data_IF_624605555797
#
_entry.id   IF_624605555797
#
_cell.length_a   1.000
_cell.length_b   1.000
_cell.length_c   1.000
_cell.angle_alpha   90.00
_cell.angle_beta   90.00
_cell.angle_gamma   90.00
#
_symmetry.space_group_name_H-M   'P 1'
#
loop_
_entity.id
_entity.type
_entity.pdbx_description
1 polymer ?
#
# COMPACT_ATOMS: atom_id res chain seq x y z
N UNK A 1 22.76 -56.34 4.44
CA UNK A 1 22.93 -54.96 4.75
C UNK A 1 21.96 -54.35 3.80
N UNK A 2 20.74 -53.89 4.95
CA UNK A 2 19.24 -53.73 4.40
C UNK A 2 19.75 -51.99 3.42
N UNK A 3 19.22 -52.01 2.15
CA UNK A 3 18.86 -49.94 2.36
C UNK A 3 18.13 -49.21 3.18
N UNK A 4 17.94 -47.90 3.71
CA UNK A 4 17.61 -47.38 4.16
C UNK A 4 16.88 -46.39 3.35
N UNK A 5 15.51 -46.77 2.93
CA UNK A 5 14.56 -45.71 2.27
C UNK A 5 14.58 -44.35 3.03
N UNK A 6 14.48 -43.45 2.06
CA UNK A 6 14.09 -41.88 2.51
C UNK A 6 12.89 -42.01 2.85
N UNK A 7 11.99 -41.72 4.04
CA UNK A 7 10.94 -41.32 4.40
C UNK A 7 10.66 -39.97 3.64
N UNK A 8 9.34 -40.36 2.60
CA UNK A 8 8.35 -38.44 2.19
C UNK A 8 8.14 -37.93 2.82
N UNK A 9 8.50 -36.75 3.59
CA UNK A 9 7.70 -35.80 4.56
C UNK A 9 6.36 -35.18 3.55
N UNK A 10 5.34 -35.86 4.08
CA UNK A 10 4.14 -35.22 4.14
C UNK A 10 3.90 -33.67 4.58
N UNK A 11 3.93 -32.67 3.47
CA UNK A 11 3.97 -31.25 3.42
C UNK A 11 2.13 -31.40 3.73
N UNK A 12 2.15 -30.45 4.85
CA UNK A 12 0.92 -30.16 5.58
C UNK A 12 0.46 -29.09 4.48
N UNK A 13 -0.40 -29.50 3.46
CA UNK A 13 -1.65 -28.41 3.09
C UNK A 13 -2.77 -28.06 4.23
N UNK A 14 -1.83 -26.33 4.66
CA UNK A 14 -3.22 -25.78 5.59
C UNK A 14 -4.35 -25.68 4.84
N UNK A 15 -5.20 -26.78 5.76
CA UNK A 15 -6.92 -26.80 5.61
C UNK A 15 -7.17 -25.49 5.65
N UNK A 16 -7.82 -25.17 4.75
CA UNK A 16 -8.35 -23.95 4.60
C UNK A 16 -9.98 -24.10 5.14
N UNK A 17 -9.70 -23.67 6.54
CA UNK A 17 -11.27 -23.55 7.45
C UNK A 17 -12.02 -23.42 6.23
N UNK A 18 -13.49 -24.21 5.69
CA UNK A 18 -14.26 -24.12 4.37
C UNK A 18 -15.27 -23.61 6.05
N UNK A 19 -15.35 -22.17 5.31
CA UNK A 19 -16.13 -20.90 6.25
C UNK A 19 -17.43 -21.68 5.51
N UNK A 20 -17.92 -21.74 7.12
CA UNK A 20 -19.22 -22.84 7.12
C UNK A 20 -20.34 -21.70 6.68
N UNK A 21 -21.14 -22.02 5.64
CA UNK A 21 -21.85 -21.43 4.93
C UNK A 21 -23.35 -20.88 5.93
N UNK A 22 -23.33 -19.52 5.52
CA UNK A 22 -24.30 -18.65 6.82
C UNK A 22 -25.67 -19.52 6.86
N UNK A 23 -26.41 -19.40 8.27
CA UNK A 23 -27.86 -19.91 8.10
C UNK A 23 -28.57 -19.05 6.81
N UNK A 24 -28.45 -18.00 7.31
CA UNK A 24 -29.48 -17.09 6.15
C UNK A 24 -29.24 -17.59 4.33
N UNK A 25 -28.15 -17.89 3.95
CA UNK A 25 -27.75 -18.29 3.19
C UNK A 25 -28.13 -19.58 2.24
N UNK A 26 -27.98 -20.18 3.54
CA UNK A 26 -28.87 -21.79 3.85
C UNK A 26 -30.50 -21.51 3.33
N UNK A 27 -31.14 -20.92 4.36
CA UNK A 27 -32.19 -20.13 4.35
C UNK A 27 -33.05 -19.83 2.78
N UNK A 28 -32.14 -19.11 2.31
CA UNK A 28 -32.35 -18.56 0.70
C UNK A 28 -32.41 -19.49 -0.20
N UNK A 29 -31.44 -20.23 -0.07
CA UNK A 29 -30.64 -21.44 -1.41
C UNK A 29 -29.92 -20.90 -1.63
N UNK A 30 -28.73 -19.96 -1.54
CA UNK A 30 -27.71 -18.94 -1.85
C UNK A 30 -26.36 -19.57 -1.90
N UNK A 31 -25.12 -19.75 -2.56
CA UNK A 31 -24.18 -20.14 -2.21
C UNK A 31 -23.39 -18.76 -2.69
N UNK A 32 -22.18 -18.68 -1.66
CA UNK A 32 -21.27 -17.46 -2.20
C UNK A 32 -20.29 -17.76 -3.45
N UNK A 33 -19.88 -17.05 -3.69
CA UNK A 33 -19.95 -15.51 -3.62
C UNK A 33 -21.33 -15.20 -4.19
N UNK A 34 -22.28 -14.25 -3.72
CA UNK A 34 -23.92 -13.76 -4.14
C UNK A 34 -23.94 -12.33 -3.97
N UNK A 35 -24.32 -11.31 -4.95
CA UNK A 35 -24.52 -10.12 -4.85
C UNK A 35 -25.65 -9.62 -3.67
N UNK A 36 -26.03 -8.61 -3.65
CA UNK A 36 -27.41 -7.85 -3.43
C UNK A 36 -28.49 -8.43 -4.53
N UNK A 37 -28.38 -8.44 -5.36
CA UNK A 37 -29.35 -8.75 -6.25
C UNK A 37 -29.45 -10.13 -6.67
N UNK A 38 -28.90 -11.07 -6.43
CA UNK A 38 -29.07 -12.54 -6.03
C UNK A 38 -30.02 -12.75 -5.36
N UNK A 39 -29.78 -12.17 -3.82
CA UNK A 39 -30.66 -11.71 -2.64
C UNK A 39 -31.92 -11.58 -2.57
N UNK A 40 -32.16 -10.59 -3.40
CA UNK A 40 -33.13 -9.66 -4.05
C UNK A 40 -34.15 -10.84 -4.56
N UNK A 41 -33.23 -11.56 -5.56
CA UNK A 41 -33.76 -13.12 -7.05
C UNK A 41 -34.78 -13.76 -5.68
N UNK A 42 -33.45 -14.23 -5.54
CA UNK A 42 -34.04 -15.46 -4.17
C UNK A 42 -34.88 -15.33 -3.24
N UNK A 43 -34.74 -14.17 -2.56
CA UNK A 43 -36.29 -13.85 -1.84
C UNK A 43 -37.47 -13.44 -2.39
N UNK A 44 -37.54 -13.12 -3.45
CA UNK A 44 -38.94 -12.86 -4.44
C UNK A 44 -39.19 -14.39 -4.67
N UNK A 45 -38.80 -14.82 -5.21
CA UNK A 45 -38.91 -16.71 -5.66
C UNK A 45 -39.45 -17.64 -4.44
N UNK A 46 -38.78 -17.13 -2.98
CA UNK A 46 -39.45 -17.82 -1.79
C UNK A 46 -40.80 -17.43 -1.17
N UNK A 47 -40.72 -15.96 -1.33
CA UNK A 47 -42.28 -15.34 -0.89
C UNK A 47 -43.35 -15.76 -1.44
N UNK A 48 -43.30 -16.14 -2.64
CA UNK A 48 -44.61 -16.30 -3.85
C UNK A 48 -44.77 -17.68 -3.10
N UNK A 49 -44.43 -18.57 -2.94
CA UNK A 49 -44.64 -20.02 -2.07
C UNK A 49 -45.01 -19.78 -0.68
N UNK A 50 -44.26 -18.76 0.04
CA UNK A 50 -44.69 -19.09 1.76
C UNK A 50 -45.05 -18.10 2.16
N UNK A 51 -46.03 -17.19 1.34
CA UNK A 51 -46.91 -15.92 1.50
C UNK A 51 -48.47 -16.35 2.18
N UNK A 52 -48.71 -15.99 3.51
CA UNK A 52 -49.70 -16.23 4.04
C UNK A 52 -51.32 -16.77 3.20
N UNK A 53 -51.01 -15.52 2.10
CA UNK A 53 -52.59 -14.96 1.36
C UNK A 53 -52.59 -16.66 0.86
N UNK A 54 -51.52 -17.63 0.28
CA UNK A 54 -51.46 -18.29 -0.38
C UNK A 54 -50.83 -19.65 0.12
N UNK A 55 -51.61 -19.72 1.18
CA UNK A 55 -51.98 -20.77 2.34
C UNK A 55 -50.15 -20.98 2.53
N UNK A 56 -49.05 -20.45 2.83
CA UNK A 56 -47.97 -20.05 3.48
C UNK A 56 -47.91 -20.21 5.11
N UNK A 57 -47.17 -20.49 5.59
CA UNK A 57 -47.04 -20.29 7.04
C UNK A 57 -46.35 -19.53 7.58
N UNK A 58 -46.71 -18.38 8.10
CA UNK A 58 -46.50 -17.41 8.94
C UNK A 58 -44.57 -17.48 9.67
N UNK A 59 -44.77 -18.55 10.34
CA UNK A 59 -43.69 -18.64 10.79
C UNK A 59 -41.87 -19.08 10.05
N UNK A 60 -42.81 -19.65 8.78
CA UNK A 60 -41.69 -19.69 7.56
C UNK A 60 -41.38 -18.65 6.71
N UNK A 61 -42.66 -17.59 6.79
CA UNK A 61 -42.67 -16.70 6.20
C UNK A 61 -41.73 -15.36 6.92
N UNK A 62 -41.97 -15.69 8.25
CA UNK A 62 -40.93 -14.82 8.95
C UNK A 62 -39.41 -15.21 9.03
N UNK A 63 -38.66 -16.45 8.51
CA UNK A 63 -37.83 -16.84 8.75
C UNK A 63 -36.99 -17.09 7.42
N UNK A 64 -37.72 -16.13 6.04
CA UNK A 64 -37.54 -15.94 4.97
C UNK A 64 -37.29 -14.54 5.01
N UNK A 65 -37.97 -13.83 5.72
CA UNK A 65 -37.87 -12.25 5.92
C UNK A 65 -36.42 -11.73 6.67
N UNK A 66 -36.08 -12.23 7.53
CA UNK A 66 -35.21 -12.28 8.57
C UNK A 66 -33.73 -12.82 7.62
N UNK A 67 -34.26 -14.20 7.04
CA UNK A 67 -33.09 -14.40 6.28
C UNK A 67 -32.10 -13.33 5.04
N UNK A 68 -33.31 -12.99 4.61
CA UNK A 68 -33.05 -11.61 3.10
C UNK A 68 -32.88 -10.29 4.26
N UNK A 69 -32.84 -9.94 4.87
CA UNK A 69 -32.22 -8.58 5.84
C UNK A 69 -30.91 -8.90 5.86
N UNK A 70 -30.54 -9.53 6.79
CA UNK A 70 -29.33 -10.33 7.06
C UNK A 70 -28.00 -10.85 5.35
N UNK A 71 -28.90 -11.68 4.78
CA UNK A 71 -28.04 -11.58 3.92
C UNK A 71 -27.57 -10.74 2.95
N UNK A 72 -28.61 -9.59 3.09
CA UNK A 72 -28.61 -8.30 2.55
C UNK A 72 -27.53 -7.37 3.12
N UNK A 73 -27.52 -7.05 4.07
CA UNK A 73 -26.76 -6.93 4.93
C UNK A 73 -25.25 -7.77 4.68
N UNK A 74 -25.18 -8.66 4.70
CA UNK A 74 -23.87 -9.54 4.61
C UNK A 74 -23.24 -9.80 3.30
N UNK A 75 -23.91 -9.12 2.33
CA UNK A 75 -24.24 -9.26 0.57
C UNK A 75 -23.17 -7.31 0.40
N UNK A 76 -24.07 -6.52 1.13
CA UNK A 76 -23.47 -5.10 1.00
C UNK A 76 -21.87 -4.98 1.71
N UNK A 77 -22.10 -5.60 2.73
CA UNK A 77 -20.07 -5.57 3.59
C UNK A 77 -19.37 -6.04 2.68
N UNK A 78 -19.85 -7.55 1.85
CA UNK A 78 -18.70 -8.45 1.53
C UNK A 78 -18.14 -7.85 0.32
N UNK A 79 -19.48 -6.90 -0.74
CA UNK A 79 -19.08 -6.04 -1.75
C UNK A 79 -18.00 -4.70 -1.45
N UNK A 80 -18.69 -4.04 -0.13
CA UNK A 80 -17.33 -3.03 -0.07
C UNK A 80 -16.22 -3.57 0.40
N UNK A 81 -16.33 -4.77 0.63
CA UNK A 81 -14.63 -5.69 1.20
C UNK A 81 -14.07 -5.58 0.10
N UNK A 82 -14.66 -6.04 -1.05
CA UNK A 82 -13.88 -6.32 -2.47
C UNK A 82 -13.84 -5.20 -3.25
N UNK A 83 -14.20 -4.38 -3.26
CA UNK A 83 -14.32 -2.96 -3.36
C UNK A 83 -12.89 -2.34 -3.08
N UNK A 84 -12.87 -2.12 -1.85
CA UNK A 84 -11.91 -1.59 -1.38
C UNK A 84 -10.88 -2.53 -1.41
N UNK A 85 -10.84 -3.67 -1.26
CA UNK A 85 -9.61 -4.72 -1.53
C UNK A 85 -8.82 -4.09 -3.07
N UNK A 86 -9.73 -4.46 -3.96
CA UNK A 86 -9.30 -4.80 -5.22
C UNK A 86 -8.60 -2.83 -5.21
N UNK A 87 -9.28 -1.61 -4.95
CA UNK A 87 -8.39 -0.56 -4.81
C UNK A 87 -6.77 -0.82 -4.45
N UNK A 88 -7.06 -1.11 -3.25
CA UNK A 88 -5.47 -1.75 -2.94
C UNK A 88 -4.74 -2.65 -3.17
N UNK A 89 -5.42 -3.82 -4.02
CA UNK A 89 -4.06 -4.41 -5.01
C UNK A 89 -4.10 -3.30 -6.32
N UNK A 90 -4.43 -2.72 -6.70
CA UNK A 90 -4.23 -2.04 -7.90
C UNK A 90 -2.85 -1.16 -7.29
N UNK A 91 -3.03 -0.43 -6.10
CA UNK A 91 -1.93 -0.18 -5.82
C UNK A 91 -0.82 -0.41 -5.29
N UNK A 92 -0.32 -1.52 -5.15
CA UNK A 92 0.08 -2.65 -4.50
C UNK A 92 0.73 -3.04 -5.47
N UNK A 93 0.16 -3.68 -6.64
CA UNK A 93 1.02 -4.13 -7.88
C UNK A 93 1.99 -2.89 -8.80
N UNK A 94 1.08 -1.66 -8.63
CA UNK A 94 1.81 -0.52 -8.84
C UNK A 94 3.36 -0.20 -8.19
N UNK A 95 2.75 0.03 -6.69
CA UNK A 95 4.41 0.08 -6.11
C UNK A 95 5.21 -1.25 -6.36
N UNK A 96 4.88 -2.35 -6.78
CA UNK A 96 5.69 -3.10 -6.76
C UNK A 96 6.72 -3.26 -7.86
N UNK A 97 5.77 -2.91 -8.83
CA UNK A 97 6.34 -2.00 -10.05
C UNK A 97 7.69 -1.40 -10.00
N UNK A 98 7.41 -0.20 -8.90
CA UNK A 98 8.11 0.54 -8.85
C UNK A 98 9.27 0.57 -7.75
N UNK A 99 9.17 -0.40 -7.05
CA UNK A 99 9.96 -1.19 -6.10
C UNK A 99 11.08 -2.33 -7.02
N UNK A 100 10.54 -2.75 -7.95
CA UNK A 100 11.26 -3.72 -8.57
C UNK A 100 12.15 -2.58 -9.84
N UNK A 101 11.56 -1.70 -9.80
CA UNK A 101 12.43 -1.03 -10.74
C UNK A 101 13.52 -0.56 -10.15
N UNK A 102 13.51 0.40 -9.11
CA UNK A 102 14.55 0.86 -8.02
C UNK A 102 15.38 0.08 -7.91
N UNK A 103 15.01 -1.62 -7.83
CA UNK A 103 16.24 -2.29 -7.13
C UNK A 103 16.90 -2.94 -8.07
N UNK A 104 16.02 -3.30 -9.61
CA UNK A 104 16.89 -3.08 -10.60
C UNK A 104 18.12 -2.48 -11.08
N UNK A 105 17.82 -0.72 -10.90
CA UNK A 105 18.79 0.04 -11.08
C UNK A 105 19.90 0.40 -9.58
N UNK A 106 19.73 -0.94 -8.66
CA UNK A 106 20.44 -1.12 -7.34
C UNK A 106 20.21 0.03 -6.17
N UNK A 107 19.00 0.33 -6.53
CA UNK A 107 18.69 1.05 -5.36
C UNK A 107 18.48 0.03 -4.10
N UNK A 108 18.18 0.43 -3.09
CA UNK A 108 17.22 -0.31 -1.57
C UNK A 108 15.84 0.14 -1.43
N UNK A 109 15.19 -0.40 -1.51
CA UNK A 109 13.61 0.04 -0.20
C UNK A 109 13.21 -0.20 0.65
N UNK A 110 12.99 0.20 1.72
CA UNK A 110 12.47 0.55 2.77
C UNK A 110 10.95 0.59 3.04
N UNK A 111 10.21 -0.83 2.94
CA UNK A 111 8.80 -0.58 2.97
C UNK A 111 8.15 -0.76 4.79
N UNK A 112 7.40 0.01 5.06
CA UNK A 112 6.50 -0.18 6.46
C UNK A 112 5.48 -1.17 6.50
N UNK A 113 5.05 -1.81 6.77
CA UNK A 113 3.48 -2.83 6.83
C UNK A 113 2.79 -1.86 7.79
N UNK A 114 1.32 -2.11 7.68
CA UNK A 114 0.37 -0.91 8.58
C UNK A 114 -0.15 -2.37 9.55
N UNK A 115 0.17 -1.89 11.14
CA UNK A 115 -0.06 -2.86 11.85
C UNK A 115 -1.38 -3.15 12.55
N UNK A 116 -2.25 -2.40 12.13
CA UNK A 116 -3.76 -2.63 12.31
C UNK A 116 -4.45 -3.78 11.51
N UNK A 117 -3.71 -3.46 10.23
CA UNK A 117 -4.23 -4.77 9.11
C UNK A 117 -3.68 -5.97 9.07
N UNK A 118 -2.28 -6.05 9.72
CA UNK A 118 -1.64 -7.54 9.93
C UNK A 118 -2.86 -8.15 11.14
N UNK A 119 -3.03 -7.42 12.09
CA UNK A 119 -4.12 -7.68 13.30
C UNK A 119 -4.56 -7.62 13.00
N UNK A 120 -6.43 -7.13 11.96
CA UNK A 120 -7.09 -7.41 11.24
C UNK A 120 -7.87 -8.63 10.42
N UNK A 121 -6.70 -8.29 9.32
CA UNK A 121 -6.85 -9.68 8.42
C UNK A 121 -5.93 -10.54 8.02
N UNK A 122 -4.90 -10.71 9.34
CA UNK A 122 -3.84 -11.63 8.97
C UNK A 122 -2.46 -11.06 8.43
N UNK A 123 -1.68 -11.79 8.11
CA UNK A 123 0.17 -11.54 8.13
C UNK A 123 -0.83 -11.59 6.31
N UNK A 124 -1.40 -12.49 5.54
CA UNK A 124 -1.28 -12.46 3.79
C UNK A 124 -2.13 -11.09 3.46
N UNK A 125 -2.69 -10.46 4.29
CA UNK A 125 -2.78 -8.94 3.64
C UNK A 125 -2.17 -7.64 3.99
N UNK A 126 -1.44 -8.28 5.12
CA UNK A 126 -0.68 -7.05 5.40
C UNK A 126 0.35 -6.35 4.14
N UNK A 127 1.03 -7.12 3.64
CA UNK A 127 1.33 -6.84 2.21
C UNK A 127 1.12 -5.57 1.25
N UNK A 128 -0.36 -5.85 0.90
CA UNK A 128 -1.38 -5.16 0.17
C UNK A 128 -0.97 -3.39 0.87
N UNK A 129 -1.26 -3.31 1.74
CA UNK A 129 -0.99 -1.56 2.64
C UNK A 129 0.07 -1.06 2.91
N UNK A 130 1.53 -2.13 2.47
CA UNK A 130 2.74 -1.51 2.97
C UNK A 130 3.25 -0.22 1.77
N UNK A 131 3.73 0.47 2.68
CA UNK A 131 4.03 1.96 2.37
C UNK A 131 5.65 1.88 1.93
N UNK A 132 6.21 2.35 0.62
CA UNK A 132 7.47 2.79 0.62
C UNK A 132 7.94 3.92 1.61
N UNK A 133 8.74 4.04 2.52
CA UNK A 133 9.40 5.15 3.82
C UNK A 133 10.81 5.09 3.53
N UNK A 134 11.15 4.47 3.07
CA UNK A 134 12.56 4.90 2.55
C UNK A 134 13.46 4.37 1.08
N UNK A 135 13.77 5.45 0.70
CA UNK A 135 14.76 4.72 -0.64
C UNK A 135 16.09 5.07 -0.60
N UNK A 136 16.89 4.21 -0.78
CA UNK A 136 18.43 4.32 -0.85
C UNK A 136 19.04 4.15 -2.22
N UNK A 137 19.37 4.84 -2.91
CA UNK A 137 19.90 5.06 -4.28
C UNK A 137 20.89 5.81 -5.01
N UNK A 138 22.24 5.13 -4.70
CA UNK A 138 23.14 5.43 -4.81
C UNK A 138 23.93 5.44 -5.91
N UNK A 139 24.78 5.99 -6.59
CA UNK A 139 26.14 6.20 -7.44
C UNK A 139 25.54 7.08 -8.54
N UNK A 140 26.41 7.25 -9.56
CA UNK A 140 26.31 8.02 -10.39
C UNK A 140 25.75 7.70 -11.76
N UNK A 141 24.96 5.85 -11.79
CA UNK A 141 23.88 6.29 -12.37
C UNK A 141 22.67 6.71 -12.09
N UNK A 142 22.54 6.63 -10.79
CA UNK A 142 21.04 8.14 -10.77
C UNK A 142 21.27 9.66 -10.78
N UNK A 143 20.37 9.53 -11.25
CA UNK A 143 20.67 11.12 -12.35
C UNK A 143 19.19 12.27 -12.41
N UNK A 144 19.07 13.05 -12.97
CA UNK A 144 17.92 14.15 -12.74
C UNK A 144 16.43 13.37 -13.53
N UNK A 145 16.84 12.43 -14.44
CA UNK A 145 15.82 11.62 -15.17
C UNK A 145 15.11 10.90 -13.87
N UNK A 146 16.04 10.00 -13.39
CA UNK A 146 15.83 9.29 -11.92
C UNK A 146 15.13 10.17 -11.23
N UNK A 147 15.40 10.89 -10.78
CA UNK A 147 14.32 11.88 -9.56
C UNK A 147 12.65 12.45 -10.38
N UNK A 148 13.15 12.71 -11.99
CA UNK A 148 12.19 12.72 -13.03
C UNK A 148 10.80 11.76 -12.72
N UNK A 149 11.33 10.70 -12.98
CA UNK A 149 10.57 9.23 -13.14
C UNK A 149 9.83 9.37 -11.98
N UNK A 150 10.75 9.24 -10.63
CA UNK A 150 10.26 9.21 -9.27
C UNK A 150 9.04 10.25 -8.86
N UNK A 151 9.25 11.50 -9.44
CA UNK A 151 8.00 12.07 -9.25
C UNK A 151 6.96 12.20 -9.64
N UNK A 152 6.73 11.76 -11.05
CA UNK A 152 6.31 10.81 -12.30
C UNK A 152 5.17 9.76 -10.90
N UNK A 153 5.91 9.50 -10.11
CA UNK A 153 5.52 8.04 -9.38
C UNK A 153 4.86 8.47 -7.99
N UNK A 154 5.02 9.99 -7.58
CA UNK A 154 4.54 10.38 -6.53
C UNK A 154 3.41 10.00 -5.81
N UNK A 155 2.00 9.68 -6.12
CA UNK A 155 0.90 9.33 -5.61
C UNK A 155 1.44 7.99 -4.71
N UNK A 156 2.27 6.84 -5.18
CA UNK A 156 2.30 5.64 -4.82
C UNK A 156 3.53 5.80 -3.94
N UNK A 157 4.53 6.77 -3.46
CA UNK A 157 5.48 7.18 -3.18
C UNK A 157 5.47 8.37 -2.03
N UNK A 158 3.88 8.35 -1.86
CA UNK A 158 3.30 9.25 -1.05
C UNK A 158 3.81 9.45 0.49
N UNK A 159 3.95 8.00 0.74
CA UNK A 159 4.67 8.10 2.22
C UNK A 159 6.40 8.01 2.82
N UNK A 160 6.98 8.97 1.58
CA UNK A 160 8.09 8.33 1.41
C UNK A 160 8.73 9.83 2.37
N UNK A 161 9.69 9.07 3.67
CA UNK A 161 10.16 10.00 4.52
C UNK A 161 12.00 9.93 4.56
N UNK A 162 12.49 9.09 4.19
CA UNK A 162 13.72 9.11 3.41
C UNK A 162 14.41 9.02 2.52
N UNK A 163 14.80 9.58 1.81
CA UNK A 163 15.66 9.72 0.49
C UNK A 163 17.34 9.85 0.45
N UNK A 164 17.99 8.97 0.28
CA UNK A 164 19.60 9.20 -0.21
C UNK A 164 19.89 8.61 -1.37
N UNK A 165 20.51 9.70 -1.65
CA UNK A 165 21.15 10.27 -3.21
C UNK A 165 22.55 10.25 -2.92
N UNK A 166 23.47 10.09 -2.06
CA UNK A 166 24.33 9.86 -2.02
C UNK A 166 25.71 9.47 -3.22
N UNK A 167 26.66 9.94 -3.58
CA UNK A 167 27.09 10.12 -4.40
C UNK A 167 26.55 10.01 -5.90
N UNK A 168 25.62 10.45 -6.09
CA UNK A 168 24.47 10.52 -8.18
C UNK A 168 25.30 11.70 -8.81
N UNK A 169 24.51 11.52 -9.79
CA UNK A 169 24.94 12.35 -10.74
C UNK A 169 24.01 13.33 -10.71
N UNK A 170 22.61 13.46 -9.48
CA UNK A 170 21.83 14.60 -9.53
C UNK A 170 22.34 15.70 -9.69
N UNK A 171 21.63 16.76 -10.58
CA UNK A 171 22.21 18.58 -10.61
C UNK A 171 21.01 18.87 -9.64
N UNK A 172 21.45 20.50 -9.90
CA UNK A 172 20.36 21.61 -9.55
C UNK A 172 18.69 21.22 -10.04
N UNK A 173 18.95 20.90 -11.65
CA UNK A 173 17.63 20.76 -12.42
C UNK A 173 16.85 19.70 -11.69
N UNK A 174 17.44 18.59 -11.64
CA UNK A 174 16.87 17.25 -10.80
C UNK A 174 16.74 17.31 -9.38
N UNK A 175 16.92 17.97 -8.07
CA UNK A 175 16.47 18.11 -7.12
C UNK A 175 15.44 18.69 -7.04
N UNK A 176 14.48 19.37 -8.25
CA UNK A 176 13.65 20.50 -8.17
C UNK A 176 12.12 19.02 -8.40
N UNK A 177 12.47 17.99 -8.77
CA UNK A 177 11.41 17.01 -8.87
C UNK A 177 11.02 16.38 -7.46
N UNK A 178 11.90 16.50 -6.31
CA UNK A 178 11.51 16.12 -5.19
C UNK A 178 10.80 17.46 -4.10
N UNK A 179 10.28 18.38 -4.84
CA UNK A 179 9.03 19.19 -4.49
C UNK A 179 7.68 18.47 -4.54
N UNK A 180 7.51 17.49 -4.97
CA UNK A 180 6.56 16.48 -5.36
C UNK A 180 6.54 15.64 -3.71
N UNK A 181 7.29 15.97 -2.71
CA UNK A 181 7.60 14.51 -1.76
C UNK A 181 7.65 15.47 -0.58
N UNK A 182 6.44 16.02 -0.52
CA UNK A 182 6.20 16.88 0.91
C UNK A 182 6.41 16.29 2.12
N UNK A 183 6.16 14.73 1.91
CA UNK A 183 6.64 14.05 3.24
C UNK A 183 8.04 13.71 3.80
N UNK A 184 8.77 14.13 3.02
CA UNK A 184 9.90 14.09 2.54
C UNK A 184 10.53 14.68 4.39
N UNK A 185 11.62 13.19 5.43
CA UNK A 185 12.12 14.16 6.30
C UNK A 185 13.46 14.41 6.53
N UNK A 186 13.63 13.08 5.80
CA UNK A 186 15.76 12.56 5.83
C UNK A 186 16.23 12.80 4.38
N UNK A 187 16.66 13.48 3.77
CA UNK A 187 17.51 13.69 2.37
C UNK A 187 19.14 13.73 2.85
N UNK A 188 19.58 12.92 1.62
CA UNK A 188 21.26 12.84 1.66
C UNK A 188 21.14 13.01 0.49
N UNK A 189 22.05 13.96 0.40
CA UNK A 189 22.69 14.91 -1.21
C UNK A 189 23.98 14.71 -1.48
N UNK A 190 25.13 14.10 0.03
CA UNK A 190 26.58 14.42 -0.29
C UNK A 190 26.84 13.37 -1.25
N UNK A 191 28.13 14.40 -1.61
CA UNK A 191 28.94 13.73 -2.90
C UNK A 191 28.35 14.03 -4.49
N UNK A 192 26.94 14.28 -4.41
CA UNK A 192 26.27 15.14 -5.50
C UNK A 192 26.45 15.85 -6.00
N UNK A 193 26.00 16.48 -7.67
CA UNK A 193 26.45 17.87 -8.30
C UNK A 193 26.01 18.88 -8.19
N UNK A 194 25.14 19.02 -6.71
CA UNK A 194 24.25 20.19 -6.69
C UNK A 194 24.85 21.78 -5.57
N UNK A 195 24.19 22.47 -6.30
CA UNK A 195 25.12 24.19 -6.15
C UNK A 195 24.00 25.02 -5.09
N UNK A 196 24.38 25.50 -4.52
CA UNK A 196 23.63 26.52 -3.10
C UNK A 196 21.95 26.73 -4.66
N UNK A 197 21.87 26.93 -5.78
CA UNK A 197 20.48 27.28 -6.47
C UNK A 197 19.92 26.28 -6.24
N UNK A 198 19.92 24.76 -6.04
CA UNK A 198 19.44 23.88 -6.20
C UNK A 198 18.43 23.92 -4.72
N UNK A 199 19.18 24.42 -3.63
CA UNK A 199 18.47 24.36 -2.09
C UNK A 199 17.26 25.09 -2.17
N UNK A 200 16.87 25.75 -3.33
CA UNK A 200 15.56 26.39 -3.33
C UNK A 200 14.43 25.20 -3.16
N UNK A 201 14.46 24.18 -3.43
CA UNK A 201 13.53 22.92 -3.18
C UNK A 201 12.91 23.22 -1.85
N UNK A 202 13.89 23.09 -0.46
CA UNK A 202 14.00 23.00 0.21
C UNK A 202 12.63 24.03 0.88
N UNK A 203 12.13 24.65 0.33
CA UNK A 203 10.97 25.65 0.94
C UNK A 203 9.88 25.19 0.34
N UNK A 204 9.91 24.10 -0.60
CA UNK A 204 8.75 22.89 -1.11
C UNK A 204 8.56 21.46 0.21
N UNK A 205 9.41 21.36 0.37
CA UNK A 205 10.10 20.29 1.79
C UNK A 205 9.80 20.67 3.11
N UNK A 206 8.47 21.01 3.86
CA UNK A 206 8.09 21.38 4.72
C UNK A 206 8.29 20.61 6.38
N UNK A 207 8.45 19.24 5.82
CA UNK A 207 8.20 18.13 6.90
C UNK A 207 10.16 17.77 7.18
N UNK A 208 10.95 18.66 6.24
CA UNK A 208 12.24 18.30 5.92
C UNK A 208 13.02 18.95 7.58
N UNK A 209 13.88 17.44 8.06
CA UNK A 209 14.38 17.77 9.20
C UNK A 209 15.88 17.35 9.63
N UNK A 210 16.15 16.16 8.87
CA UNK A 210 17.35 16.34 8.13
C UNK A 210 17.96 16.37 6.54
N UNK A 211 19.36 17.09 6.79
CA UNK A 211 19.91 17.34 5.47
C UNK A 211 21.73 17.14 4.93
N UNK A 212 21.79 15.76 4.30
CA UNK A 212 23.30 15.52 4.17
C UNK A 212 23.64 16.41 2.69
N UNK A 213 24.99 17.41 3.25
CA UNK A 213 25.60 18.22 1.89
C UNK A 213 27.00 17.70 2.12
N UNK A 214 27.84 16.79 2.66
CA UNK A 214 29.21 16.55 2.29
C UNK A 214 29.65 16.33 1.21
N UNK A 215 30.71 17.27 0.71
CA UNK A 215 31.21 16.64 -0.19
C UNK A 215 30.79 17.63 -1.63
N UNK A 216 30.14 18.50 -1.24
CA UNK A 216 28.56 19.08 -2.51
C UNK A 216 29.58 20.79 -2.62
N UNK A 217 29.19 21.04 -3.71
CA UNK A 217 30.20 22.66 -4.26
C UNK A 217 29.20 23.77 -3.46
N UNK A 218 28.24 22.99 -2.31
CA UNK A 218 27.58 24.71 -1.66
C UNK A 218 28.94 25.21 -0.20
N UNK A 219 29.10 26.05 -0.98
CA UNK A 219 29.93 27.27 0.10
C UNK A 219 29.39 27.56 1.03
N UNK A 220 30.23 27.67 2.25
CA UNK A 220 29.74 28.08 4.05
C UNK A 220 29.24 28.91 3.99
N UNK A 221 28.83 30.74 3.03
CA UNK A 221 27.77 31.52 2.81
C UNK A 221 26.21 30.74 2.88
N UNK A 222 26.07 29.96 2.00
CA UNK A 222 25.00 29.41 1.25
C UNK A 222 24.74 28.52 3.01
N UNK A 223 25.20 27.63 3.18
CA UNK A 223 25.07 26.83 4.68
C UNK A 223 24.85 27.61 5.68
N UNK A 224 24.95 28.68 5.87
CA UNK A 224 24.87 29.97 6.92
C UNK A 224 23.30 30.41 6.38
N UNK A 225 22.86 30.54 5.47
CA UNK A 225 21.76 31.21 5.06
C UNK A 225 20.54 30.21 4.96
N UNK A 226 21.08 28.76 4.67
CA UNK A 226 19.76 27.66 4.74
C UNK A 226 19.67 27.46 6.69
N UNK A 227 20.60 27.51 7.04
CA UNK A 227 20.29 27.87 8.32
C UNK A 227 19.73 28.62 8.99
N UNK A 228 19.78 29.88 8.78
CA UNK A 228 19.00 31.42 8.96
C UNK A 228 17.42 30.93 8.64
N UNK A 229 17.28 30.46 7.59
CA UNK A 229 16.22 29.96 6.39
C UNK A 229 15.57 28.98 7.33
N UNK A 230 15.75 27.96 7.73
CA UNK A 230 15.12 26.61 8.45
C UNK A 230 16.18 26.47 9.80
N UNK A 231 15.87 26.96 10.70
CA UNK A 231 16.23 26.86 12.36
C UNK A 231 16.25 25.48 12.48
N UNK A 232 15.36 24.73 12.29
CA UNK A 232 14.72 23.26 12.72
C UNK A 232 15.53 22.19 11.59
N UNK A 233 16.51 22.75 10.79
CA UNK A 233 16.68 21.71 9.98
C UNK A 233 18.28 21.11 10.35
N UNK A 234 18.11 20.08 10.67
CA UNK A 234 19.54 19.33 11.19
C UNK A 234 20.61 19.31 9.86
N UNK A 235 21.76 20.20 9.21
CA UNK A 235 22.35 19.94 8.33
C UNK A 235 23.87 18.90 8.74
N UNK A 236 23.77 18.20 7.60
CA UNK A 236 25.09 17.30 7.92
C UNK A 236 26.17 18.14 7.04
N UNK A 237 27.70 18.06 7.05
CA UNK A 237 28.46 18.71 6.17
C UNK A 237 29.57 18.28 6.42
#
# INVERSE_FOLDING_TARGET
>A
MPESKPQSGSGAHGTHSAETRPDFLITLGLIPPCTVEDVKQAYLAKVKTAHPDVGGDTAGFRKIQDAFERATEWARFRASRIAWLSTWVEKYVEQDGIVSEIQRRGGVVQIEGVDWLRRSFGEDFSHVAEKVTKIQWHGSAVDDKSLAWLSDHRAVLAALKALDLTRSAVTDAGIQHLAAFSSLRELDLSESKISASGLAVLDHLPNLVWLGLRMTSIGWLARTKLKLKHPKLEVAM
#
